data_IF_838215319010
#
_entry.id   IF_838215319010
#
_cell.length_a   1.000
_cell.length_b   1.000
_cell.length_c   1.000
_cell.angle_alpha   90.00
_cell.angle_beta   90.00
_cell.angle_gamma   90.00
#
_symmetry.space_group_name_H-M   'P 1'
#
loop_
_entity.id
_entity.type
_entity.pdbx_description
1 polymer ?
#
# COMPACT_ATOMS: atom_id res chain seq x y z
N UNK A 1 21.02 3.48 -54.45
CA UNK A 1 21.97 4.56 -53.26
C UNK A 1 20.93 5.95 -52.99
N UNK A 2 20.27 6.46 -51.98
CA UNK A 2 19.85 6.10 -51.11
C UNK A 2 18.29 5.80 -50.35
N UNK A 3 17.85 4.48 -49.74
CA UNK A 3 16.22 4.77 -49.34
C UNK A 3 16.58 5.07 -47.81
N UNK A 4 16.19 6.89 -47.26
CA UNK A 4 15.75 7.01 -46.19
C UNK A 4 14.63 6.36 -45.27
N UNK A 5 14.59 5.63 -44.73
CA UNK A 5 14.21 4.86 -43.79
C UNK A 5 13.67 5.74 -42.72
N UNK A 6 12.13 6.09 -42.39
CA UNK A 6 12.19 6.61 -41.14
C UNK A 6 12.50 6.17 -39.65
N UNK A 7 13.78 6.45 -39.25
CA UNK A 7 14.05 6.35 -38.02
C UNK A 7 13.13 5.88 -36.92
N UNK A 8 13.41 4.82 -36.27
CA UNK A 8 12.57 4.02 -34.91
C UNK A 8 12.79 5.09 -33.51
N UNK A 9 12.73 6.05 -34.17
CA UNK A 9 12.18 6.70 -32.64
C UNK A 9 11.07 6.95 -31.95
N UNK A 10 10.17 6.57 -32.62
CA UNK A 10 8.69 6.55 -32.32
C UNK A 10 7.81 5.90 -31.21
N UNK A 11 9.19 4.23 -31.67
CA UNK A 11 9.09 2.99 -30.85
C UNK A 11 9.60 3.36 -29.14
N UNK A 12 10.99 3.56 -29.30
CA UNK A 12 11.67 3.98 -28.82
C UNK A 12 10.57 5.17 -27.33
N UNK A 13 10.45 6.18 -27.98
CA UNK A 13 9.37 7.50 -27.00
C UNK A 13 8.25 7.02 -26.61
N UNK A 14 7.44 5.59 -27.06
CA UNK A 14 6.05 5.27 -26.56
C UNK A 14 7.04 4.27 -25.62
N UNK A 15 7.76 3.38 -25.85
CA UNK A 15 8.00 2.36 -24.67
C UNK A 15 8.94 3.25 -23.50
N UNK A 16 9.11 4.49 -23.66
CA UNK A 16 9.93 5.14 -22.33
C UNK A 16 8.62 5.84 -21.78
N UNK A 17 7.67 6.17 -22.69
CA UNK A 17 6.22 6.87 -21.86
C UNK A 17 5.43 5.98 -21.16
N UNK A 18 5.17 4.39 -21.90
CA UNK A 18 4.36 3.70 -21.11
C UNK A 18 5.22 2.76 -19.87
N UNK A 19 6.35 2.84 -19.41
CA UNK A 19 7.15 2.78 -18.38
C UNK A 19 6.63 3.12 -17.21
N UNK A 20 6.51 5.12 -17.48
CA UNK A 20 6.06 5.90 -16.19
C UNK A 20 4.44 5.86 -15.54
N UNK A 21 3.49 4.81 -15.83
CA UNK A 21 1.99 5.06 -15.87
C UNK A 21 1.72 3.53 -15.53
N UNK A 22 2.93 2.63 -15.74
CA UNK A 22 2.65 0.83 -14.91
C UNK A 22 2.62 0.91 -13.72
N UNK A 23 2.36 1.97 -12.39
CA UNK A 23 2.39 1.95 -11.29
C UNK A 23 1.60 0.59 -10.63
N UNK A 24 1.80 -0.14 -9.53
CA UNK A 24 1.32 -1.06 -8.99
C UNK A 24 -0.18 -0.77 -8.13
N UNK A 25 -0.03 0.31 -7.90
CA UNK A 25 -1.31 0.86 -7.33
C UNK A 25 -2.26 1.69 -8.41
N UNK A 26 -2.17 1.54 -9.46
CA UNK A 26 -3.02 1.74 -10.55
C UNK A 26 -3.27 0.25 -11.78
N UNK A 27 -2.91 -0.58 -11.11
CA UNK A 27 -3.15 -2.16 -11.40
C UNK A 27 -4.82 -2.74 -11.04
N UNK A 28 -5.12 -3.60 -11.53
CA UNK A 28 -6.37 -4.17 -11.11
C UNK A 28 -7.12 -4.90 -10.15
N UNK A 29 -7.58 -4.49 -9.16
CA UNK A 29 -7.53 -4.76 -7.86
C UNK A 29 -8.26 -5.96 -7.65
N UNK A 30 -7.63 -6.92 -6.45
CA UNK A 30 -8.85 -7.87 -6.24
C UNK A 30 -9.31 -7.38 -4.19
N UNK A 31 -10.33 -7.75 -4.11
CA UNK A 31 -10.71 -7.97 -2.96
C UNK A 31 -10.39 -9.18 -2.02
N UNK A 32 -9.57 -8.40 -0.75
CA UNK A 32 -9.19 -8.94 0.40
C UNK A 32 -10.12 -8.92 2.16
N UNK A 33 -10.54 -9.83 2.54
CA UNK A 33 -11.07 -9.72 2.92
C UNK A 33 -10.05 -10.50 4.45
N UNK A 34 -9.64 -9.35 5.71
CA UNK A 34 -8.85 -10.13 6.62
C UNK A 34 -9.31 -10.15 7.85
N UNK A 35 -9.07 -11.13 8.67
CA UNK A 35 -9.28 -11.39 10.32
C UNK A 35 -7.83 -11.31 11.08
N UNK A 36 -8.27 -10.33 12.09
CA UNK A 36 -6.78 -10.02 12.85
C UNK A 36 -7.72 -9.74 14.30
N UNK A 37 -6.41 -9.76 15.37
CA UNK A 37 -6.95 -9.19 16.62
C UNK A 37 -6.85 -7.37 16.41
N UNK A 38 -8.04 -6.91 17.63
CA UNK A 38 -8.43 -5.66 17.07
C UNK A 38 -7.64 -4.09 17.33
N UNK A 39 -6.39 -5.07 18.21
CA UNK A 39 -4.84 -3.82 18.27
C UNK A 39 -4.33 -4.03 17.17
N UNK A 40 -4.57 -4.91 16.07
CA UNK A 40 -3.93 -4.71 14.79
C UNK A 40 -4.84 -3.69 13.92
N UNK A 41 -6.25 -4.29 14.11
CA UNK A 41 -6.81 -3.11 13.38
C UNK A 41 -6.30 -1.85 13.74
N UNK A 42 -6.49 -1.15 15.29
CA UNK A 42 -6.57 0.04 15.94
C UNK A 42 -4.60 0.28 14.93
N UNK A 43 -3.90 -0.40 14.89
CA UNK A 43 -2.49 -0.40 14.46
C UNK A 43 -2.46 0.44 12.87
N UNK A 44 -3.29 -0.33 12.23
CA UNK A 44 -3.12 -0.16 10.67
C UNK A 44 -4.28 1.60 10.66
N UNK A 45 -4.92 1.61 11.33
CA UNK A 45 -5.53 3.17 11.15
C UNK A 45 -4.17 3.91 12.19
N UNK A 46 -3.90 3.78 12.67
CA UNK A 46 -2.50 4.89 13.45
C UNK A 46 -1.53 4.86 12.20
N UNK A 47 -1.25 4.07 11.64
CA UNK A 47 -0.25 4.01 10.46
C UNK A 47 -0.51 5.11 9.82
N UNK A 48 -2.23 4.73 9.16
CA UNK A 48 -2.55 5.88 8.20
C UNK A 48 -2.72 7.06 8.67
N UNK A 49 -2.63 7.46 9.70
CA UNK A 49 -2.72 8.84 10.40
C UNK A 49 -1.16 9.27 10.38
N UNK A 50 -0.20 8.26 10.86
CA UNK A 50 1.15 9.03 10.66
C UNK A 50 1.67 9.35 9.13
N UNK A 51 1.01 8.65 8.10
CA UNK A 51 0.86 8.84 6.80
C UNK A 51 0.85 10.23 6.77
N UNK A 52 -0.61 10.28 7.26
CA UNK A 52 -1.19 12.18 7.15
C UNK A 52 -0.44 13.02 7.58
N UNK A 53 0.26 12.41 8.85
CA UNK A 53 1.20 13.42 9.32
C UNK A 53 2.18 13.99 8.45
N UNK A 54 2.71 13.03 7.96
CA UNK A 54 3.90 13.15 6.96
C UNK A 54 3.05 13.97 5.24
N UNK A 55 1.89 14.52 5.11
CA UNK A 55 1.20 14.77 3.86
C UNK A 55 0.67 14.36 3.12
N UNK A 56 1.15 12.38 3.19
CA UNK A 56 0.81 11.70 2.25
C UNK A 56 -1.06 11.23 2.41
N UNK A 57 -1.65 11.23 0.98
CA UNK A 57 -3.03 10.83 1.25
C UNK A 57 -3.32 9.71 0.93
N UNK A 58 -3.49 8.76 1.55
CA UNK A 58 -3.67 7.18 1.55
C UNK A 58 -4.45 6.59 1.94
N UNK A 59 -4.73 5.28 1.84
CA UNK A 59 -6.05 4.68 2.45
C UNK A 59 -5.43 3.30 3.44
N UNK A 60 -6.31 2.39 4.13
CA UNK A 60 -5.82 1.45 4.57
C UNK A 60 -5.49 0.35 3.60
N UNK A 61 -6.36 -0.08 2.71
CA UNK A 61 -5.96 -0.44 1.36
C UNK A 61 -4.68 -0.67 0.91
N UNK A 62 -4.28 0.56 0.60
CA UNK A 62 -3.18 1.11 -0.34
C UNK A 62 -2.05 0.72 0.72
N UNK A 63 -1.72 1.44 2.46
CA UNK A 63 -1.43 1.24 2.97
C UNK A 63 -0.65 -0.28 3.35
N UNK A 64 -1.57 -1.09 3.21
CA UNK A 64 -1.43 -2.73 3.23
C UNK A 64 -0.62 -3.21 1.99
N UNK A 65 -1.31 -2.66 1.06
CA UNK A 65 -0.43 -3.18 -0.03
C UNK A 65 1.09 -2.20 -0.16
N UNK A 66 1.29 -1.93 0.27
CA UNK A 66 2.56 -1.17 0.44
C UNK A 66 2.96 -1.61 1.78
N UNK A 67 2.43 -2.08 2.65
CA UNK A 67 3.64 -3.12 3.40
C UNK A 67 3.78 -4.40 2.95
N UNK A 68 3.04 -4.99 2.04
CA UNK A 68 3.11 -6.33 1.24
C UNK A 68 4.69 -6.05 0.05
N UNK A 69 3.98 -4.67 -0.60
CA UNK A 69 5.01 -4.44 -1.31
C UNK A 69 6.49 -4.44 -0.99
N UNK A 70 6.63 -3.59 0.13
CA UNK A 70 7.92 -3.88 0.87
C UNK A 70 8.50 -4.66 1.58
N UNK A 71 7.46 -5.82 1.66
CA UNK A 71 8.16 -6.91 2.56
C UNK A 71 8.82 -8.05 2.01
N UNK A 72 10.64 -8.30 2.70
CA UNK A 72 11.39 -9.27 2.13
C UNK A 72 10.62 -10.14 2.01
N UNK A 73 10.99 -11.00 0.57
CA UNK A 73 10.77 -12.51 -0.03
C UNK A 73 11.51 -13.81 0.50
N UNK A 74 12.76 -13.24 1.65
CA UNK A 74 13.77 -13.67 2.12
C UNK A 74 12.73 -15.03 3.29
N UNK A 75 12.61 -16.37 3.01
CA UNK A 75 12.24 -17.03 3.83
C UNK A 75 12.45 -17.41 5.41
N UNK A 76 13.36 -16.79 5.76
CA UNK A 76 14.14 -16.98 6.85
C UNK A 76 13.87 -15.97 7.88
N UNK A 77 13.91 -14.48 6.78
CA UNK A 77 13.27 -13.18 7.65
C UNK A 77 11.79 -13.08 7.65
N UNK A 78 11.16 -14.41 6.66
CA UNK A 78 9.48 -14.19 6.72
C UNK A 78 9.09 -15.39 8.03
N UNK A 79 9.52 -16.45 7.95
CA UNK A 79 9.55 -16.93 9.10
C UNK A 79 9.70 -16.32 10.83
N UNK A 80 10.95 -15.72 10.49
CA UNK A 80 11.75 -14.46 11.73
C UNK A 80 10.69 -13.78 12.15
N UNK A 81 9.50 -12.90 11.23
CA UNK A 81 8.26 -12.17 11.23
C UNK A 81 7.19 -13.19 11.42
N UNK A 82 6.99 -13.88 11.43
CA UNK A 82 5.61 -14.50 11.60
C UNK A 82 5.98 -15.11 12.89
N UNK A 83 6.67 -15.54 13.53
CA UNK A 83 7.73 -16.24 14.97
C UNK A 83 7.14 -14.71 15.97
N UNK A 84 7.72 -13.85 15.12
CA UNK A 84 8.12 -12.37 16.55
C UNK A 84 6.03 -11.74 16.55
N UNK A 85 5.40 -12.26 15.63
CA UNK A 85 3.72 -11.49 15.56
C UNK A 85 3.17 -12.63 17.05
N UNK A 86 3.15 -14.06 16.45
CA UNK A 86 2.99 -14.87 17.40
C UNK A 86 3.31 -15.05 18.41
N UNK A 87 4.44 -14.18 18.97
CA UNK A 87 4.95 -14.26 20.37
C UNK A 87 4.58 -13.08 20.89
N UNK A 88 3.94 -11.88 20.05
CA UNK A 88 4.07 -10.93 20.56
C UNK A 88 2.98 -10.84 22.15
N UNK A 89 2.80 -10.07 22.78
CA UNK A 89 2.05 -10.17 23.97
C UNK A 89 1.18 -8.98 23.72
N UNK A 90 -0.32 -8.98 24.48
CA UNK A 90 -1.50 -8.99 24.06
C UNK A 90 -1.24 -7.15 24.41
N UNK A 91 -0.45 -6.54 25.09
CA UNK A 91 0.36 -5.25 25.73
C UNK A 91 1.19 -4.70 24.95
N UNK A 92 1.39 -5.49 23.75
CA UNK A 92 2.82 -4.89 22.75
C UNK A 92 2.49 -3.64 22.07
N UNK A 93 1.17 -3.27 21.87
CA UNK A 93 0.51 -2.34 20.79
C UNK A 93 -0.26 -0.95 21.67
N UNK A 94 0.12 -1.40 23.27
CA UNK A 94 -0.71 -0.23 24.10
C UNK A 94 -0.27 1.03 23.92
N UNK A 95 0.51 1.51 23.40
CA UNK A 95 1.16 2.95 23.66
C UNK A 95 0.84 3.56 22.30
N UNK A 96 -0.20 2.88 21.49
CA UNK A 96 -0.85 3.21 20.00
C UNK A 96 -1.99 3.75 20.83
N UNK A 97 -2.53 3.22 21.85
CA UNK A 97 -4.09 3.68 21.67
C UNK A 97 -4.57 5.39 22.28
N UNK A 98 -2.89 6.14 22.79
CA UNK A 98 -3.10 7.57 22.89
C UNK A 98 -2.49 8.60 22.16
N UNK A 99 -2.23 7.84 20.48
CA UNK A 99 -1.92 9.31 19.76
C UNK A 99 -2.86 9.81 19.50
N UNK A 100 -3.05 10.74 20.39
CA UNK A 100 -4.01 12.03 19.89
C UNK A 100 -2.96 13.01 19.46
N UNK A 101 -1.89 13.07 19.65
CA UNK A 101 -1.09 14.20 18.45
C UNK A 101 -1.06 13.81 16.90
N UNK A 102 -1.78 12.97 16.32
CA UNK A 102 -1.81 12.69 15.11
C UNK A 102 -2.99 13.08 14.70
N UNK A 103 -2.92 13.52 13.08
CA UNK A 103 -4.40 14.13 12.63
C UNK A 103 -5.81 13.34 12.71
N UNK A 104 -6.92 13.41 12.53
CA UNK A 104 -8.27 12.41 12.34
C UNK A 104 -8.26 12.17 10.98
N UNK A 105 -8.08 11.26 10.13
CA UNK A 105 -8.21 11.11 8.50
C UNK A 105 -9.13 10.50 8.77
N UNK A 106 -10.52 10.95 7.93
CA UNK A 106 -11.89 10.73 8.04
C UNK A 106 -11.87 9.78 6.33
N UNK A 107 -12.16 8.67 6.95
CA UNK A 107 -12.67 7.23 5.87
C UNK A 107 -13.52 8.09 4.97
N UNK A 108 -13.26 7.72 3.75
CA UNK A 108 -14.03 7.96 2.33
C UNK A 108 -15.37 7.57 2.75
N UNK A 109 -16.44 7.25 2.78
CA UNK A 109 -17.87 7.11 3.02
C UNK A 109 -17.92 6.17 1.78
N UNK A 110 -18.76 4.98 2.34
CA UNK A 110 -19.14 3.82 1.68
C UNK A 110 -19.22 4.43 -0.47
N UNK A 111 -18.76 4.49 -1.28
CA UNK A 111 -19.41 4.99 -2.47
C UNK A 111 -20.52 4.21 -2.87
N UNK A 112 -21.62 4.50 -3.12
CA UNK A 112 -22.70 3.99 -3.89
C UNK A 112 -22.46 3.87 -4.80
N UNK A 113 -22.34 2.48 -5.38
CA UNK A 113 -21.92 2.00 -6.64
C UNK A 113 -23.36 2.59 -7.40
N UNK A 114 -23.56 3.48 -8.26
CA UNK A 114 -24.87 3.65 -8.96
C UNK A 114 -24.98 2.47 -10.27
N UNK A 115 -25.72 1.07 -9.45
CA UNK A 115 -26.43 0.29 -10.57
C UNK A 115 -26.93 0.90 -11.40
N UNK A 116 -26.25 0.97 -13.16
CA UNK A 116 -27.33 0.67 -14.03
C UNK A 116 -27.64 -0.22 -14.77
#
# INVERSE_FOLDING_TARGET
>A
MMTHGPVNGAAVYAARYAAHWQLLCHQQRQQTSVLWPEDIDRRLNILVRTAAAAGERTSRAELLAALVAAAETDPETLASLLHRYRRMPTDALAEDRERSDLPVVRSPGPRRTASS
#
